data_IF_790229214137
#
_entry.id   IF_790229214137
#
_cell.length_a   1.000
_cell.length_b   1.000
_cell.length_c   1.000
_cell.angle_alpha   90.00
_cell.angle_beta   90.00
_cell.angle_gamma   90.00
#
_symmetry.space_group_name_H-M   'P 1'
#
loop_
_entity.id
_entity.type
_entity.pdbx_description
1 polymer ?
#
# COMPACT_ATOMS: atom_id res chain seq x y z
N UNK A 1 13.48 -22.25 -9.25
CA UNK A 1 13.95 -22.32 -7.65
C UNK A 1 14.08 -20.74 -7.57
N UNK A 2 15.49 -20.81 -8.16
CA UNK A 2 16.35 -19.04 -7.40
C UNK A 2 15.33 -18.00 -7.37
N UNK A 3 14.68 -18.30 -8.85
CA UNK A 3 13.66 -16.86 -9.33
C UNK A 3 12.54 -16.67 -8.01
N UNK A 4 11.87 -17.90 -7.52
CA UNK A 4 10.90 -17.74 -7.05
C UNK A 4 11.30 -16.77 -5.52
N UNK A 5 12.40 -17.54 -4.84
CA UNK A 5 13.41 -17.28 -3.43
C UNK A 5 13.52 -15.46 -4.09
N UNK A 6 14.17 -15.11 -5.01
CA UNK A 6 14.11 -13.68 -5.48
C UNK A 6 13.03 -13.14 -5.25
N UNK A 7 11.95 -13.41 -5.84
CA UNK A 7 10.44 -12.74 -5.82
C UNK A 7 10.14 -12.41 -4.44
N UNK A 8 10.16 -14.04 -3.67
CA UNK A 8 9.59 -13.57 -1.95
C UNK A 8 10.16 -12.07 -1.54
N UNK A 9 11.48 -12.10 -1.56
CA UNK A 9 11.89 -11.36 -0.92
C UNK A 9 11.97 -9.73 -1.51
N UNK A 10 11.99 -9.36 -2.71
CA UNK A 10 11.38 -8.65 -3.24
C UNK A 10 9.84 -8.06 -3.17
N UNK A 11 8.85 -9.23 -3.15
CA UNK A 11 7.79 -8.79 -2.25
C UNK A 11 7.52 -8.06 -0.92
N UNK A 12 8.28 -8.94 0.22
CA UNK A 12 8.30 -8.64 1.53
C UNK A 12 9.03 -7.59 1.53
N UNK A 13 10.11 -6.97 1.01
CA UNK A 13 10.67 -5.70 0.76
C UNK A 13 9.51 -4.50 0.50
N UNK A 14 8.70 -4.62 -0.47
CA UNK A 14 7.97 -4.10 -0.74
C UNK A 14 6.81 -3.80 0.01
N UNK A 15 6.12 -4.63 1.03
CA UNK A 15 5.22 -4.49 1.55
C UNK A 15 5.95 -3.87 3.05
N UNK A 16 6.93 -3.77 3.10
CA UNK A 16 7.61 -3.45 4.45
C UNK A 16 7.64 -1.71 4.38
N UNK A 17 8.33 -1.52 2.88
CA UNK A 17 8.42 0.01 2.12
C UNK A 17 7.41 0.82 2.34
N UNK A 18 6.26 0.27 1.46
CA UNK A 18 4.76 0.89 1.68
C UNK A 18 4.16 0.88 3.08
N UNK A 19 4.26 0.37 3.89
CA UNK A 19 3.83 -0.08 5.08
C UNK A 19 4.33 1.56 6.18
N UNK A 20 5.94 1.24 5.76
CA UNK A 20 6.69 2.37 6.42
C UNK A 20 6.44 3.66 5.90
N UNK A 21 6.35 4.13 4.20
CA UNK A 21 5.68 5.05 3.98
C UNK A 21 4.21 5.54 4.04
N UNK A 22 3.65 4.55 4.39
CA UNK A 22 1.69 5.37 4.95
C UNK A 22 1.85 5.54 6.28
N UNK A 23 3.00 4.84 7.40
CA UNK A 23 2.94 5.06 8.16
C UNK A 23 4.01 6.65 8.68
N UNK A 24 4.91 6.64 8.39
CA UNK A 24 5.59 7.99 8.33
C UNK A 24 5.15 9.21 7.82
N UNK A 25 4.35 8.92 6.53
CA UNK A 25 2.91 10.24 5.71
C UNK A 25 1.83 10.44 7.09
N UNK A 26 1.52 9.67 7.33
CA UNK A 26 0.60 9.60 8.52
C UNK A 26 1.07 10.65 9.49
N UNK A 27 1.90 9.92 10.04
CA UNK A 27 2.99 11.25 11.24
C UNK A 27 3.14 12.22 10.81
N UNK A 28 3.85 13.08 9.65
CA UNK A 28 4.31 14.17 8.72
C UNK A 28 2.67 14.84 8.66
N UNK A 29 1.61 14.25 8.33
CA UNK A 29 0.61 15.04 8.29
C UNK A 29 -0.02 15.48 9.16
N UNK A 30 -0.24 14.47 10.79
CA UNK A 30 -0.42 15.54 11.91
C UNK A 30 0.55 16.08 12.68
N UNK A 31 2.17 16.54 12.11
CA UNK A 31 2.52 17.59 12.50
C UNK A 31 2.81 18.58 11.51
N UNK A 32 2.26 18.94 10.38
CA UNK A 32 2.31 19.64 10.00
C UNK A 32 1.18 20.82 10.04
N UNK A 33 1.22 22.19 9.69
CA UNK A 33 0.63 22.97 9.54
C UNK A 33 -0.07 23.31 8.83
N UNK A 34 -1.35 23.69 8.68
CA UNK A 34 -2.48 23.58 7.45
C UNK A 34 -2.19 24.70 6.00
N UNK A 35 -0.85 25.29 5.76
CA UNK A 35 -0.17 25.75 4.99
C UNK A 35 0.51 25.01 4.04
N UNK A 36 0.70 23.94 4.43
CA UNK A 36 1.99 23.16 4.12
C UNK A 36 1.62 21.76 2.94
N UNK A 37 2.39 21.55 1.64
CA UNK A 37 1.04 21.03 0.41
C UNK A 37 1.31 19.62 0.37
N UNK A 38 1.84 18.82 1.77
CA UNK A 38 2.09 17.23 1.43
C UNK A 38 0.43 16.92 1.11
N UNK A 39 0.71 15.88 0.34
CA UNK A 39 -0.80 15.33 0.13
C UNK A 39 -0.69 13.56 0.28
N UNK A 40 -1.86 13.05 0.50
CA UNK A 40 -1.72 11.74 -0.30
C UNK A 40 -1.45 11.05 -1.23
N UNK A 41 -1.34 12.32 -2.42
CA UNK A 41 -1.19 11.70 -3.91
C UNK A 41 0.31 12.15 -3.59
N UNK A 42 1.61 12.45 -3.53
CA UNK A 42 2.70 12.65 -3.02
C UNK A 42 3.32 11.12 -2.86
N UNK A 43 2.46 10.51 -1.61
CA UNK A 43 2.81 8.90 -1.59
C UNK A 43 2.45 8.17 -2.84
N UNK A 44 1.46 8.52 -3.59
CA UNK A 44 1.26 7.42 -4.58
C UNK A 44 1.83 7.65 -6.08
N UNK A 45 2.43 9.08 -6.18
CA UNK A 45 3.31 9.45 -7.19
C UNK A 45 4.99 8.08 -6.66
N UNK A 46 5.52 8.32 -5.39
CA UNK A 46 6.50 7.59 -4.65
C UNK A 46 6.63 6.24 -5.60
N UNK A 47 5.39 5.62 -5.16
CA UNK A 47 4.60 4.78 -5.32
C UNK A 47 4.53 3.83 -6.58
N UNK A 48 4.41 4.84 -7.70
CA UNK A 48 4.89 4.92 -9.15
C UNK A 48 3.06 4.12 -9.25
N UNK A 49 2.16 4.86 -8.48
CA UNK A 49 0.56 4.35 -8.43
C UNK A 49 -0.26 5.12 -8.98
N UNK A 50 0.33 6.39 -9.92
CA UNK A 50 -0.36 7.15 -10.93
C UNK A 50 -1.50 6.47 -11.97
N UNK A 51 -1.33 4.90 -12.70
CA UNK A 51 -1.59 4.21 -13.17
C UNK A 51 -3.11 4.03 -12.42
N UNK A 52 -2.81 4.23 -11.50
CA UNK A 52 -4.43 3.26 -10.24
C UNK A 52 -5.04 4.22 -10.02
N UNK A 53 -5.04 5.60 -10.22
CA UNK A 53 -5.72 6.38 -10.50
C UNK A 53 -6.46 6.50 -11.59
N UNK A 54 -5.71 6.28 -12.61
CA UNK A 54 -6.67 6.06 -13.76
C UNK A 54 -7.62 4.89 -13.96
N UNK A 55 -7.19 3.77 -13.69
CA UNK A 55 -7.75 3.00 -13.66
C UNK A 55 -8.83 1.94 -12.40
N UNK A 56 -8.35 2.62 -11.17
CA UNK A 56 -9.48 2.50 -10.13
C UNK A 56 -10.46 4.12 -10.28
N UNK A 57 -12.01 3.78 -10.20
CA UNK A 57 -12.38 4.72 -10.14
C UNK A 57 -13.31 5.99 -9.03
N UNK A 58 -11.21 6.10 -8.46
CA UNK A 58 -11.47 7.17 -7.21
C UNK A 58 -11.26 8.27 -8.43
N UNK A 59 -12.28 9.21 -8.58
CA UNK A 59 -12.58 10.19 -8.57
C UNK A 59 -11.96 11.29 -7.21
N UNK A 60 -10.87 11.38 -7.32
CA UNK A 60 -10.61 12.53 -6.59
C UNK A 60 -10.47 13.37 -7.35
N UNK A 61 -12.02 14.08 -6.82
CA UNK A 61 -12.54 14.89 -6.90
C UNK A 61 -11.40 16.15 -7.62
N UNK A 62 -12.23 16.55 -8.63
CA UNK A 62 -10.62 17.58 -8.87
C UNK A 62 -11.20 18.54 -8.63
N UNK A 63 -10.37 19.19 -7.54
CA UNK A 63 -10.57 20.37 -6.68
C UNK A 63 -10.71 21.47 -7.07
N UNK A 64 -11.85 21.38 -7.72
CA UNK A 64 -12.48 22.99 -7.96
C UNK A 64 -12.70 23.82 -7.00
N UNK A 65 -11.78 25.10 -7.06
CA UNK A 65 -11.78 25.97 -5.54
C UNK A 65 -13.35 26.24 -4.82
N UNK A 66 -13.22 25.73 -3.83
CA UNK A 66 -13.95 25.31 -2.64
C UNK A 66 -13.06 25.62 -1.24
N UNK A 67 -14.27 26.68 -1.08
CA UNK A 67 -13.49 27.42 0.39
C UNK A 67 -12.39 26.91 1.86
N UNK A 68 -12.44 27.45 2.34
CA UNK A 68 -11.39 27.23 3.97
C UNK A 68 -12.14 25.81 4.52
N UNK A 69 -13.37 26.08 4.32
CA UNK A 69 -13.92 24.77 5.40
C UNK A 69 -14.49 23.41 4.70
N UNK A 70 -14.21 23.61 3.20
CA UNK A 70 -14.42 21.97 2.46
C UNK A 70 -12.91 21.03 2.72
N UNK A 71 -11.70 21.89 3.16
CA UNK A 71 -10.39 21.31 2.96
C UNK A 71 -10.30 19.75 3.12
N UNK A 72 -10.10 20.12 4.85
CA UNK A 72 -10.19 18.53 6.28
C UNK A 72 -11.30 17.52 5.37
N UNK A 73 -12.66 17.76 5.26
CA UNK A 73 -13.27 16.78 4.33
C UNK A 73 -12.64 15.94 3.28
N UNK A 74 -12.23 17.07 2.36
CA UNK A 74 -11.69 16.40 1.14
C UNK A 74 -10.10 15.85 1.26
N UNK A 75 -9.23 16.07 1.98
CA UNK A 75 -7.98 15.02 2.52
C UNK A 75 -8.68 14.20 3.08
N UNK A 76 -9.52 14.06 4.05
CA UNK A 76 -10.01 12.56 4.50
C UNK A 76 -10.68 11.27 3.56
N UNK A 77 -11.19 11.98 2.74
CA UNK A 77 -11.88 11.14 1.60
C UNK A 77 -10.69 10.57 0.68
N UNK A 78 -9.20 12.03 0.22
CA UNK A 78 -8.37 11.47 0.23
C UNK A 78 -7.57 10.41 0.46
N UNK A 79 -7.39 10.07 1.89
CA UNK A 79 -6.58 9.62 2.55
C UNK A 79 -6.90 8.51 2.74
N UNK A 80 -8.85 8.01 2.74
CA UNK A 80 -8.97 6.61 2.51
C UNK A 80 -8.93 5.92 0.93
N UNK A 81 -8.77 6.97 0.50
CA UNK A 81 -8.93 6.11 -1.09
C UNK A 81 -6.75 5.80 -1.44
N UNK A 82 -6.39 6.35 -1.09
CA UNK A 82 -4.95 6.74 -1.14
C UNK A 82 -4.80 4.84 -0.23
N UNK A 83 -5.15 4.95 0.94
CA UNK A 83 -4.83 3.62 1.99
C UNK A 83 -5.45 2.36 1.23
N UNK A 84 -6.72 2.84 0.92
CA UNK A 84 -7.44 1.59 0.10
C UNK A 84 -6.71 0.88 -1.10
N UNK A 85 -6.43 1.81 -1.79
CA UNK A 85 -5.58 1.27 -3.29
C UNK A 85 -4.20 0.93 -2.76
N UNK A 86 -3.66 1.11 -1.93
CA UNK A 86 -1.89 0.59 -1.08
C UNK A 86 -1.88 -0.56 -0.14
N UNK A 87 -3.50 -0.46 0.22
CA UNK A 87 -3.06 -1.79 1.38
C UNK A 87 -4.11 -2.87 0.99
N UNK A 88 -5.26 -2.83 0.15
CA UNK A 88 -6.09 -4.14 0.43
C UNK A 88 -6.45 -3.93 -1.96
N UNK A 89 -6.09 -3.16 -2.25
CA UNK A 89 -6.89 -2.59 -3.76
C UNK A 89 -5.84 -4.82 -4.65
N UNK A 90 -7.23 -5.14 -4.88
CA UNK A 90 -6.74 -6.61 -5.47
C UNK A 90 -5.75 -6.15 -7.17
N UNK A 91 -6.52 -5.13 -7.65
CA UNK A 91 -5.98 -4.32 -8.77
C UNK A 91 -4.62 -3.80 -9.28
N UNK A 92 -4.25 -3.24 -7.99
CA UNK A 92 -2.73 -3.12 -7.56
C UNK A 92 -1.55 -4.21 -7.33
N UNK A 93 -0.64 -4.18 -8.34
CA UNK A 93 0.60 -4.66 -8.38
C UNK A 93 1.31 -4.79 -7.23
N UNK A 94 1.21 -3.41 -6.52
CA UNK A 94 1.84 -2.95 -5.80
C UNK A 94 1.58 -3.21 -4.40
N UNK A 95 0.11 -3.31 -4.62
CA UNK A 95 -1.12 -3.27 -2.87
C UNK A 95 -0.10 -4.33 -1.75
N UNK A 96 0.05 -4.24 -0.71
CA UNK A 96 0.35 -4.63 0.56
C UNK A 96 -0.26 -6.27 0.27
N UNK A 97 -1.83 -6.39 -0.01
CA UNK A 97 -2.41 -7.68 -0.30
C UNK A 97 -1.89 -8.39 -1.36
N UNK A 98 -1.44 -7.47 -2.47
CA UNK A 98 -1.51 -7.98 -3.60
C UNK A 98 0.12 -9.25 -3.56
N UNK A 99 0.94 -8.23 -3.24
CA UNK A 99 2.52 -8.54 -2.68
C UNK A 99 2.96 -9.43 -1.60
N UNK A 100 1.95 -9.83 -0.83
CA UNK A 100 1.39 -10.78 0.28
C UNK A 100 1.29 -12.06 -0.33
N UNK A 101 -0.06 -11.67 -1.01
CA UNK A 101 -0.60 -13.21 -1.84
C UNK A 101 0.87 -13.71 -2.77
N UNK A 102 1.16 -13.09 -3.29
CA UNK A 102 2.60 -13.40 -4.57
C UNK A 102 4.02 -14.05 -3.69
N UNK A 103 3.98 -13.04 -2.28
CA UNK A 103 5.27 -13.59 -1.49
C UNK A 103 4.71 -14.88 -1.32
N UNK A 104 3.40 -15.29 -1.03
CA UNK A 104 2.92 -16.66 0.05
C UNK A 104 2.82 -18.06 -1.34
N UNK A 105 2.48 -17.52 -2.27
CA UNK A 105 2.27 -18.31 -3.41
C UNK A 105 3.74 -18.83 -3.80
N UNK A 106 4.60 -17.61 -3.89
CA UNK A 106 6.09 -17.96 -4.51
C UNK A 106 6.83 -19.17 -3.61
N UNK A 107 6.61 -19.12 -1.92
CA UNK A 107 6.65 -19.71 -0.82
C UNK A 107 6.36 -21.03 -0.51
N UNK A 108 4.99 -21.07 -1.14
CA UNK A 108 4.36 -22.63 -1.16
C UNK A 108 4.87 -23.44 -1.78
N UNK A 109 5.24 -22.82 -3.00
CA UNK A 109 5.91 -23.42 -4.47
C UNK A 109 7.75 -23.79 -4.15
N UNK A 110 8.19 -23.42 -3.43
CA UNK A 110 9.48 -23.76 -3.09
C UNK A 110 9.68 -23.54 -1.54
N UNK A 111 8.39 -24.73 -0.92
CA UNK A 111 9.03 -24.84 0.10
C UNK A 111 9.62 -25.91 0.67
N UNK A 112 10.60 -26.24 -0.51
CA UNK A 112 11.54 -27.36 -0.13
C UNK A 112 12.88 -26.94 -0.17
N UNK A 113 13.34 -25.58 -0.30
CA UNK A 113 14.15 -24.60 0.10
C UNK A 113 14.49 -23.39 0.85
N UNK A 114 13.60 -23.19 1.44
CA UNK A 114 12.64 -22.01 2.39
C UNK A 114 13.31 -22.49 3.59
N UNK A 115 13.49 -22.06 4.83
CA UNK A 115 13.06 -22.23 5.97
C UNK A 115 11.69 -22.67 6.15
N UNK A 116 11.02 -23.15 7.54
CA UNK A 116 9.82 -23.90 7.51
C UNK A 116 9.53 -22.29 8.64
N UNK A 117 9.92 -21.80 9.27
CA UNK A 117 9.46 -20.62 9.81
C UNK A 117 9.41 -19.56 8.75
N UNK A 118 10.01 -19.45 7.76
CA UNK A 118 9.75 -18.41 6.68
C UNK A 118 8.25 -18.71 6.27
N UNK A 119 8.19 -19.43 5.95
CA UNK A 119 6.63 -20.15 5.63
C UNK A 119 5.55 -19.72 6.27
N UNK A 120 5.74 -20.28 7.30
CA UNK A 120 4.98 -19.82 8.71
C UNK A 120 4.65 -18.41 9.05
N UNK A 121 5.78 -17.59 8.44
CA UNK A 121 5.79 -16.03 9.62
C UNK A 121 4.72 -15.06 7.98
N UNK A 122 5.16 -16.01 6.25
CA UNK A 122 4.65 -15.12 5.90
C UNK A 122 3.47 -15.68 5.28
N UNK A 123 3.05 -16.80 6.13
CA UNK A 123 1.35 -17.56 6.00
C UNK A 123 0.89 -16.85 7.18
N UNK A 124 1.08 -16.58 8.22
CA UNK A 124 0.32 -16.00 9.38
C UNK A 124 0.01 -14.32 9.26
N UNK A 125 1.19 -13.75 8.20
CA UNK A 125 1.25 -12.44 8.14
C UNK A 125 -0.15 -12.29 7.12
N UNK A 126 -0.23 -13.40 5.76
CA UNK A 126 -1.46 -13.52 5.00
C UNK A 126 -2.04 -13.39 5.52
N UNK A 127 -2.84 -13.93 6.27
CA UNK A 127 -3.91 -14.46 7.19
C UNK A 127 -4.10 -13.34 8.29
N UNK A 128 -3.53 -12.25 8.50
CA UNK A 128 -3.50 -11.21 9.48
C UNK A 128 -4.38 -10.20 8.85
N UNK A 129 -3.41 -10.03 7.92
CA UNK A 129 -3.93 -9.21 6.37
C UNK A 129 -5.44 -9.21 5.79
N UNK A 130 -5.59 -10.81 6.04
CA UNK A 130 -7.15 -11.11 5.43
C UNK A 130 -8.34 -10.93 6.36
N UNK A 131 -8.05 -11.00 7.68
CA UNK A 131 -8.72 -10.52 8.76
C UNK A 131 -9.17 -9.41 9.14
N UNK A 132 -8.01 -8.44 8.93
CA UNK A 132 -8.15 -7.24 9.48
C UNK A 132 -8.51 -5.97 8.19
N UNK A 133 -8.57 -6.27 6.79
CA UNK A 133 -8.35 -5.82 5.44
C UNK A 133 -9.81 -5.52 4.95
#
# INVERSE_FOLDING_TARGET
MAERVYWIGRYMERIENIARLINVNASLLLDMPSETHVSWLSLLNIVGGEDLLESGNVALGKTGKRGKKGKSAAQGAQERAVMKLLISDKTSHCSIATCLVNARENARTTREVIPSEAWELINDLHLYVQQEA
#
